data_IF_809080266974
#
_entry.id   IF_809080266974
#
_cell.length_a   1.000
_cell.length_b   1.000
_cell.length_c   1.000
_cell.angle_alpha   90.00
_cell.angle_beta   90.00
_cell.angle_gamma   90.00
#
_symmetry.space_group_name_H-M   'P 1'
#
loop_
_entity.id
_entity.type
_entity.pdbx_description
1 polymer ?
#
# COMPACT_ATOMS: atom_id res chain seq x y z
N UNK A 1 17.28 -8.78 7.03
CA UNK A 1 18.35 -8.38 7.17
C UNK A 1 18.68 -8.28 8.63
N UNK A 2 17.61 -7.90 10.06
CA UNK A 2 17.26 -8.18 11.28
C UNK A 2 17.92 -9.95 11.56
N UNK A 3 17.97 -11.17 10.54
CA UNK A 3 18.49 -12.32 10.49
C UNK A 3 20.03 -12.38 10.58
N UNK A 4 20.34 -11.49 9.67
CA UNK A 4 22.24 -11.11 9.08
C UNK A 4 22.80 -11.10 10.27
N UNK A 5 22.08 -9.42 10.83
CA UNK A 5 22.41 -8.61 12.09
C UNK A 5 23.00 -9.52 13.28
N UNK A 6 21.28 -10.75 13.37
CA UNK A 6 21.70 -11.54 14.55
C UNK A 6 22.95 -12.82 14.65
N UNK A 7 22.85 -12.82 13.18
CA UNK A 7 24.04 -14.33 12.86
C UNK A 7 25.49 -13.12 13.33
N UNK A 8 25.64 -12.01 13.10
CA UNK A 8 26.87 -11.21 13.27
C UNK A 8 26.61 -11.17 14.76
N UNK A 9 26.12 -10.74 15.67
CA UNK A 9 26.08 -10.18 16.81
C UNK A 9 26.46 -11.55 17.32
N UNK A 10 25.71 -12.98 17.42
CA UNK A 10 25.92 -13.98 18.24
C UNK A 10 27.58 -14.48 17.80
N UNK A 11 27.57 -14.75 16.42
CA UNK A 11 28.87 -15.24 16.32
C UNK A 11 30.11 -14.16 16.66
N UNK A 12 30.23 -13.13 17.23
CA UNK A 12 31.16 -12.23 17.80
C UNK A 12 30.89 -12.31 19.43
N UNK A 13 30.10 -12.89 19.67
CA UNK A 13 29.11 -13.53 20.90
C UNK A 13 29.16 -12.18 22.07
N UNK A 14 28.45 -10.84 21.00
CA UNK A 14 28.02 -9.71 21.39
C UNK A 14 26.59 -9.85 21.85
N UNK A 15 25.35 -11.08 21.78
CA UNK A 15 24.37 -11.40 22.08
C UNK A 15 23.60 -11.15 20.65
N UNK A 16 21.95 -11.85 20.96
CA UNK A 16 21.12 -11.55 20.03
C UNK A 16 20.44 -10.16 19.87
N UNK A 17 20.31 -9.68 18.45
CA UNK A 17 20.20 -8.77 18.00
C UNK A 17 18.69 -8.72 17.67
N UNK A 18 17.82 -10.13 17.71
CA UNK A 18 16.95 -10.04 17.61
C UNK A 18 16.06 -9.81 18.53
N UNK A 19 16.72 -10.03 19.89
CA UNK A 19 16.24 -9.99 21.51
C UNK A 19 16.07 -8.67 21.81
N UNK A 20 17.23 -7.63 21.13
CA UNK A 20 17.37 -6.20 21.39
C UNK A 20 16.07 -5.30 21.44
N UNK A 21 15.49 -5.08 22.14
CA UNK A 21 14.85 -3.78 22.20
C UNK A 21 15.01 -2.66 20.67
N UNK A 22 14.39 -2.00 20.68
CA UNK A 22 14.63 -1.31 19.40
C UNK A 22 15.72 -0.01 19.57
N UNK A 23 15.40 0.72 20.85
CA UNK A 23 16.93 1.52 21.40
C UNK A 23 18.05 1.31 21.73
N UNK A 24 18.10 -0.40 22.37
CA UNK A 24 19.64 -0.98 22.35
C UNK A 24 19.67 -1.10 20.85
N UNK A 25 19.18 -1.47 19.56
CA UNK A 25 19.49 -1.91 18.13
C UNK A 25 19.75 -0.69 17.97
N UNK A 26 18.91 0.51 18.39
CA UNK A 26 19.48 1.95 17.43
C UNK A 26 21.04 1.91 17.97
N UNK A 27 21.24 2.04 19.24
CA UNK A 27 22.78 2.63 20.01
C UNK A 27 23.46 1.49 19.40
N UNK A 28 23.54 0.63 19.25
CA UNK A 28 24.38 -0.36 18.92
C UNK A 28 24.55 -0.34 17.42
N UNK A 29 23.52 0.31 16.49
CA UNK A 29 24.03 0.15 15.28
C UNK A 29 24.58 1.48 14.80
N UNK A 30 24.01 2.44 15.73
CA UNK A 30 25.22 4.17 16.16
C UNK A 30 26.44 3.75 16.24
N UNK A 31 26.64 2.69 17.69
CA UNK A 31 28.15 2.58 17.48
C UNK A 31 28.93 1.97 16.52
N UNK A 32 28.23 1.28 16.02
CA UNK A 32 28.99 0.48 14.65
C UNK A 32 29.18 1.43 13.63
N UNK A 33 28.00 2.29 12.77
CA UNK A 33 28.20 3.02 11.83
C UNK A 33 29.29 4.06 12.20
N UNK A 34 29.54 4.56 13.13
CA UNK A 34 30.54 5.78 13.74
C UNK A 34 31.80 5.06 14.07
N UNK A 35 31.74 3.75 14.47
CA UNK A 35 33.12 2.88 14.04
C UNK A 35 33.71 2.81 12.46
N UNK A 36 34.73 2.88 12.74
CA UNK A 36 36.44 2.07 11.60
C UNK A 36 36.46 0.69 11.64
N UNK A 37 35.72 -0.08 12.67
CA UNK A 37 36.01 -1.48 12.75
C UNK A 37 35.00 -2.35 11.46
N UNK A 38 36.19 -3.59 11.14
CA UNK A 38 34.71 -3.99 10.49
C UNK A 38 34.04 -5.13 11.17
N UNK A 39 32.77 -5.46 10.71
CA UNK A 39 32.32 -6.60 11.79
C UNK A 39 31.95 -8.04 11.09
N UNK A 40 31.65 -7.96 10.10
CA UNK A 40 31.36 -9.29 9.00
C UNK A 40 32.58 -9.74 8.92
N UNK A 41 32.78 -11.15 9.58
CA UNK A 41 33.86 -11.93 9.53
C UNK A 41 33.82 -12.82 8.09
N UNK A 42 34.85 -13.41 7.87
CA UNK A 42 34.75 -14.03 6.80
C UNK A 42 33.91 -15.63 7.08
N UNK A 43 34.79 -16.23 7.98
CA UNK A 43 34.56 -17.18 8.67
C UNK A 43 32.84 -17.35 9.62
N UNK A 44 31.87 -16.40 9.48
CA UNK A 44 30.63 -16.45 10.06
C UNK A 44 29.63 -17.64 9.21
N UNK A 45 29.22 -18.20 9.88
CA UNK A 45 28.06 -19.47 9.45
C UNK A 45 26.99 -18.58 8.74
N UNK A 46 26.80 -19.22 7.76
CA UNK A 46 25.59 -18.61 6.82
C UNK A 46 24.52 -19.67 6.42
N UNK A 47 23.00 -19.26 6.35
CA UNK A 47 22.34 -20.12 6.14
C UNK A 47 21.90 -19.91 4.60
N UNK A 48 21.36 -20.08 3.55
CA UNK A 48 21.17 -20.22 2.90
C UNK A 48 20.28 -18.31 2.26
N UNK A 49 19.34 -18.29 3.37
CA UNK A 49 18.66 -16.74 3.19
C UNK A 49 19.47 -15.58 3.63
N UNK A 50 20.49 -16.25 4.41
CA UNK A 50 21.82 -15.23 5.11
C UNK A 50 22.38 -14.70 3.73
N UNK A 51 22.94 -15.82 3.17
CA UNK A 51 24.13 -15.89 2.14
C UNK A 51 23.72 -15.09 1.01
N UNK A 52 22.17 -15.32 0.57
CA UNK A 52 21.43 -14.55 -0.76
C UNK A 52 21.41 -13.39 0.12
N UNK A 53 20.62 -12.63 0.77
CA UNK A 53 21.34 -11.16 1.43
C UNK A 53 22.56 -10.73 1.21
N UNK A 54 23.83 -11.30 1.76
CA UNK A 54 24.75 -10.51 1.76
C UNK A 54 25.60 -10.85 0.28
N UNK A 55 24.83 -12.28 -0.57
CA UNK A 55 25.63 -11.42 -2.03
C UNK A 55 24.59 -10.75 -2.81
N UNK A 56 23.91 -10.25 -2.49
CA UNK A 56 22.94 -9.08 -2.70
C UNK A 56 23.68 -7.89 -2.65
N UNK A 57 24.43 -7.51 -1.91
CA UNK A 57 25.26 -6.62 -1.52
C UNK A 57 26.30 -6.73 -2.06
N UNK A 58 27.12 -8.33 -2.47
CA UNK A 58 28.55 -8.03 -2.79
C UNK A 58 27.94 -7.95 -4.21
N UNK A 59 26.96 -7.96 -4.74
CA UNK A 59 26.54 -7.63 -6.62
C UNK A 59 26.59 -6.27 -6.64
N UNK A 60 25.70 -5.45 -5.48
CA UNK A 60 25.60 -4.06 -5.66
C UNK A 60 27.29 -3.46 -5.55
N UNK A 61 27.94 -4.00 -4.66
CA UNK A 61 29.43 -3.48 -4.25
C UNK A 61 30.41 -3.84 -5.92
N UNK A 62 30.04 -4.92 -6.90
CA UNK A 62 30.97 -5.11 -8.10
C UNK A 62 30.46 -4.23 -9.25
N UNK A 63 29.10 -3.81 -9.23
CA UNK A 63 28.56 -3.06 -10.13
C UNK A 63 28.35 -1.60 -10.62
N UNK A 64 28.26 -0.96 -11.60
CA UNK A 64 28.54 0.25 -11.44
C UNK A 64 27.11 1.48 -10.88
N UNK A 65 26.86 1.98 -9.56
CA UNK A 65 26.34 3.15 -9.03
C UNK A 65 25.13 3.04 -9.57
N UNK A 66 25.07 3.47 -11.54
CA UNK A 66 23.89 3.88 -11.91
C UNK A 66 23.76 3.14 -12.72
N UNK A 67 23.94 2.07 -12.07
CA UNK A 67 22.39 0.61 -12.45
C UNK A 67 21.34 0.55 -11.78
N UNK A 68 21.49 1.28 -10.63
CA UNK A 68 20.68 1.23 -9.35
C UNK A 68 19.88 2.42 -9.17
N UNK A 69 18.68 1.13 -8.58
CA UNK A 69 17.56 2.93 -8.10
C UNK A 69 17.93 3.10 -6.23
N UNK A 70 16.81 2.98 -5.61
CA UNK A 70 17.12 2.95 -3.99
C UNK A 70 16.92 1.82 -3.70
N UNK A 71 17.61 1.30 -2.28
CA UNK A 71 17.33 -0.08 -1.75
C UNK A 71 16.01 0.05 -0.86
N UNK A 72 14.62 -0.74 -1.31
CA UNK A 72 13.68 -0.63 -0.86
C UNK A 72 13.55 -2.07 0.45
N UNK A 73 13.07 -1.53 1.43
CA UNK A 73 12.74 -2.40 3.09
C UNK A 73 11.28 -2.84 3.40
N UNK A 74 10.88 -3.23 2.78
CA UNK A 74 9.60 -4.06 2.49
C UNK A 74 9.28 -4.27 4.24
N UNK A 75 8.18 -4.06 4.77
CA UNK A 75 7.73 -4.73 6.28
C UNK A 75 8.93 -3.65 7.18
N UNK A 76 9.18 -2.15 6.72
CA UNK A 76 9.75 -1.69 7.61
C UNK A 76 9.14 -0.72 8.91
N UNK A 77 9.44 -0.81 10.01
CA UNK A 77 8.28 -0.86 10.93
C UNK A 77 9.52 0.36 12.59
N UNK A 78 10.28 0.52 12.10
CA UNK A 78 10.99 1.20 12.86
C UNK A 78 12.45 1.78 12.43
N UNK A 79 13.31 2.56 13.06
CA UNK A 79 14.63 3.57 12.16
C UNK A 79 15.77 2.10 12.16
N UNK A 80 15.98 1.28 13.24
CA UNK A 80 16.83 0.07 13.23
C UNK A 80 16.63 -0.54 11.58
N UNK A 81 15.17 -0.64 11.13
CA UNK A 81 15.24 -1.60 10.06
C UNK A 81 15.80 -0.67 9.15
N UNK A 82 16.14 0.70 8.82
CA UNK A 82 16.78 1.33 7.83
C UNK A 82 18.20 1.68 8.10
N UNK A 83 19.03 1.63 9.44
CA UNK A 83 19.94 1.41 10.00
C UNK A 83 20.72 0.32 10.03
N UNK A 84 20.01 -0.71 10.09
CA UNK A 84 20.76 -2.05 9.53
C UNK A 84 21.27 -2.31 8.06
N UNK A 85 20.04 -1.72 7.01
CA UNK A 85 20.91 -1.73 5.53
C UNK A 85 21.82 -1.12 5.87
N UNK A 86 22.00 0.05 6.14
CA UNK A 86 22.91 1.18 6.03
C UNK A 86 24.26 0.52 6.76
N UNK A 87 24.05 -0.02 7.49
CA UNK A 87 25.18 -0.77 8.01
C UNK A 87 25.46 -1.85 7.07
N UNK A 88 24.75 -2.59 6.43
CA UNK A 88 25.19 -4.21 6.19
C UNK A 88 25.54 -3.67 4.36
N UNK A 89 25.65 -2.09 3.72
CA UNK A 89 25.91 -1.73 2.69
C UNK A 89 27.23 -1.56 2.43
N UNK A 90 27.91 -1.11 3.91
CA UNK A 90 29.08 -0.52 4.32
C UNK A 90 30.01 -1.96 4.36
N UNK A 91 29.57 -2.74 5.27
CA UNK A 91 30.03 -4.00 5.44
C UNK A 91 30.24 -4.46 4.49
N UNK A 92 29.54 -5.07 3.20
CA UNK A 92 29.50 -5.63 2.26
C UNK A 92 30.13 -4.59 1.23
N UNK A 93 31.49 -3.32 1.61
CA UNK A 93 32.15 -2.59 0.66
C UNK A 93 31.42 -2.42 -0.68
N UNK A 94 29.81 -1.90 -0.48
CA UNK A 94 29.41 -1.00 -1.47
C UNK A 94 29.75 0.33 -1.14
N UNK A 95 30.89 0.85 -2.04
CA UNK A 95 31.64 2.08 -1.72
C UNK A 95 31.03 2.81 -1.78
N UNK A 96 29.59 2.93 -2.81
CA UNK A 96 28.30 4.01 -3.16
C UNK A 96 27.53 3.96 -2.69
N UNK A 97 26.70 3.61 -1.60
CA UNK A 97 25.61 2.71 -0.97
C UNK A 97 24.73 3.65 -1.78
N UNK A 98 23.46 2.71 -1.96
CA UNK A 98 22.08 3.04 -2.41
C UNK A 98 21.38 4.05 -1.02
N UNK A 99 20.54 4.69 -1.57
CA UNK A 99 19.34 5.53 -1.03
C UNK A 99 18.97 4.47 -0.45
N UNK A 100 18.44 4.11 1.14
CA UNK A 100 17.75 3.54 1.55
C UNK A 100 16.35 4.04 1.85
N UNK A 101 15.10 3.34 1.62
CA UNK A 101 13.90 3.99 1.67
C UNK A 101 12.99 2.68 2.55
N UNK A 102 12.56 3.53 3.57
CA UNK A 102 11.61 2.23 4.06
C UNK A 102 10.36 2.34 3.54
N UNK A 103 9.04 1.13 3.80
CA UNK A 103 8.20 0.67 2.69
C UNK A 103 7.28 0.41 4.02
N UNK A 104 6.40 0.99 4.56
CA UNK A 104 5.27 1.27 5.59
C UNK A 104 4.20 0.65 5.06
N UNK A 105 3.46 -0.72 5.29
CA UNK A 105 2.63 -1.87 4.68
C UNK A 105 1.67 -1.58 6.08
N UNK A 106 1.83 -1.80 6.91
CA UNK A 106 0.86 -2.04 8.26
C UNK A 106 -0.23 -0.56 8.38
N UNK A 107 -0.99 -0.72 8.71
CA UNK A 107 -2.20 0.51 9.44
C UNK A 107 -1.22 1.03 10.50
N UNK A 108 -0.70 0.16 11.68
CA UNK A 108 0.31 1.02 12.73
C UNK A 108 1.85 1.22 12.20
N UNK A 109 2.05 0.74 11.28
CA UNK A 109 3.84 0.87 10.58
C UNK A 109 3.60 2.68 9.78
N UNK A 110 2.37 2.34 9.25
CA UNK A 110 1.55 3.71 8.97
C UNK A 110 1.79 5.26 9.62
N UNK A 111 1.03 4.77 10.81
CA UNK A 111 1.19 5.87 12.26
C UNK A 111 1.73 5.77 12.38
N UNK A 112 3.05 5.15 12.80
CA UNK A 112 4.45 5.27 13.24
C UNK A 112 5.52 5.71 12.85
N UNK A 113 5.19 5.31 10.76
CA UNK A 113 6.64 6.28 10.19
C UNK A 113 6.67 7.70 10.44
N UNK A 114 5.69 9.02 10.72
CA UNK A 114 6.11 9.99 11.29
C UNK A 114 7.43 10.04 12.25
N UNK A 115 7.03 9.32 13.23
CA UNK A 115 7.86 9.08 14.41
C UNK A 115 9.07 8.09 14.13
N UNK A 116 9.23 7.48 13.25
CA UNK A 116 10.34 7.11 12.86
C UNK A 116 10.92 7.90 11.87
N UNK A 117 10.50 8.47 10.98
CA UNK A 117 11.43 9.39 10.15
C UNK A 117 12.10 10.36 10.99
N UNK A 118 11.35 11.40 11.44
CA UNK A 118 12.17 12.09 12.95
C UNK A 118 12.81 11.65 13.77
N UNK A 119 12.51 10.27 14.09
CA UNK A 119 13.93 10.21 15.04
C UNK A 119 14.83 9.55 13.61
N UNK A 120 14.87 8.92 12.56
CA UNK A 120 16.04 8.89 11.62
C UNK A 120 16.94 10.17 11.42
N UNK A 121 15.77 11.88 11.60
CA UNK A 121 16.72 12.96 10.67
C UNK A 121 17.21 13.71 12.18
N UNK A 122 16.78 13.07 13.48
CA UNK A 122 17.23 13.16 14.73
C UNK A 122 18.98 12.81 14.89
N UNK A 123 19.34 11.81 14.35
CA UNK A 123 20.07 11.28 13.88
C UNK A 123 21.60 11.80 13.34
N UNK A 124 22.35 12.80 13.76
CA UNK A 124 23.41 13.39 13.12
C UNK A 124 24.05 12.45 11.83
N UNK A 125 24.44 11.03 11.94
CA UNK A 125 24.96 10.32 11.35
C UNK A 125 24.15 10.02 10.04
N UNK A 126 23.05 9.81 10.54
CA UNK A 126 21.85 9.94 9.46
C UNK A 126 21.33 10.63 8.59
N UNK A 127 21.73 11.96 9.04
CA UNK A 127 21.44 13.46 8.24
C UNK A 127 22.37 13.47 7.44
N UNK A 128 23.54 13.42 8.16
CA UNK A 128 24.61 13.69 7.52
C UNK A 128 24.88 12.39 5.93
N UNK A 129 24.76 10.92 6.42
CA UNK A 129 24.41 10.30 5.16
C UNK A 129 23.39 10.88 4.09
N UNK A 130 22.01 10.92 4.45
CA UNK A 130 21.12 10.94 3.03
C UNK A 130 21.27 12.51 2.60
N UNK A 131 22.89 13.41 3.09
CA UNK A 131 22.37 14.43 2.18
C UNK A 131 21.30 15.64 1.98
N UNK A 132 20.61 15.52 3.03
CA UNK A 132 19.08 16.81 2.86
C UNK A 132 18.33 15.84 1.92
N UNK A 133 18.38 14.64 1.50
CA UNK A 133 17.24 13.99 0.62
C UNK A 133 16.85 12.70 1.20
N UNK A 134 15.45 12.39 1.46
CA UNK A 134 14.86 11.22 2.15
C UNK A 134 13.47 11.02 1.10
N UNK A 135 13.67 9.37 0.90
CA UNK A 135 12.34 8.99 0.31
C UNK A 135 11.94 7.62 1.30
N UNK A 136 10.69 8.09 1.22
CA UNK A 136 9.76 7.17 1.37
C UNK A 136 9.09 6.57 0.54
N UNK A 137 9.07 4.87 0.81
CA UNK A 137 7.97 3.98 0.04
C UNK A 137 6.38 3.90 0.75
N UNK A 138 5.52 4.09 0.64
CA UNK A 138 4.17 3.98 0.90
C UNK A 138 3.03 2.42 -0.08
N UNK A 139 2.41 1.71 0.86
CA UNK A 139 1.91 0.44 0.51
C UNK A 139 0.66 0.41 0.39
N UNK A 140 -0.50 0.52 -0.81
CA UNK A 140 -1.55 0.90 -0.71
C UNK A 140 -2.29 -0.92 -0.80
N UNK A 141 -2.17 -1.67 -1.30
CA UNK A 141 -2.72 -2.83 -1.22
C UNK A 141 -2.10 -3.52 -0.42
N UNK A 142 -1.18 -3.08 0.25
CA UNK A 142 -1.13 -4.31 1.53
C UNK A 142 -1.37 -3.36 2.93
N UNK A 143 -1.60 -2.18 2.47
CA UNK A 143 -2.31 -1.44 4.24
C UNK A 143 -4.10 -1.66 3.82
N UNK A 144 -4.14 -2.09 2.67
CA UNK A 144 -5.58 -2.13 2.61
C UNK A 144 -6.28 -3.63 2.68
N UNK A 145 -5.45 -4.45 2.66
CA UNK A 145 -5.09 -6.22 3.20
C UNK A 145 -4.98 -5.95 4.81
N UNK A 146 -4.65 -5.15 4.88
CA UNK A 146 -4.52 -5.09 6.87
C UNK A 146 -5.74 -4.89 7.58
N UNK A 147 -6.32 -3.45 6.92
CA UNK A 147 -7.09 -2.90 7.90
C UNK A 147 -8.38 -2.23 7.25
N UNK A 148 -8.49 -2.69 5.56
CA UNK A 148 -9.52 -1.88 4.32
C UNK A 148 -8.93 -1.08 4.19
N UNK A 149 -9.79 -0.53 2.93
CA UNK A 149 -9.11 0.07 1.67
C UNK A 149 -9.36 1.60 2.38
N UNK A 150 -10.68 2.03 3.17
CA UNK A 150 -10.93 2.87 3.35
C UNK A 150 -10.15 3.92 4.67
N UNK A 151 -9.98 3.20 5.69
CA UNK A 151 -8.92 2.86 6.31
C UNK A 151 -7.11 3.09 6.19
N UNK A 152 -6.48 2.48 4.88
CA UNK A 152 -5.19 2.49 4.45
C UNK A 152 -5.17 3.75 3.63
N UNK A 153 -6.53 4.15 3.25
CA UNK A 153 -6.35 5.47 2.51
C UNK A 153 -6.76 6.27 3.51
N UNK A 154 -7.08 6.91 4.14
CA UNK A 154 -6.76 7.81 5.21
C UNK A 154 -5.82 7.44 6.06
N UNK A 155 -5.15 6.55 6.86
CA UNK A 155 -3.79 6.73 7.30
C UNK A 155 -2.73 7.57 6.39
N UNK A 156 -2.48 6.66 5.39
CA UNK A 156 -1.57 7.12 3.63
C UNK A 156 -1.78 8.58 4.04
N UNK A 157 -3.11 9.17 3.95
CA UNK A 157 -3.51 10.33 3.39
C UNK A 157 -2.47 11.49 5.13
N UNK A 158 -2.82 10.98 6.48
CA UNK A 158 -2.20 11.74 7.53
C UNK A 158 -0.67 11.19 7.97
N UNK A 159 -0.31 10.22 7.04
CA UNK A 159 1.00 9.51 7.32
C UNK A 159 2.19 10.86 6.43
N UNK A 160 1.15 10.51 5.00
CA UNK A 160 2.00 11.84 4.12
C UNK A 160 2.19 13.10 4.64
N UNK A 161 1.13 13.79 5.07
CA UNK A 161 0.94 14.66 5.46
C UNK A 161 2.08 15.12 7.04
N UNK A 162 1.81 14.66 7.89
CA UNK A 162 2.82 14.75 9.29
C UNK A 162 4.50 14.10 8.79
N UNK A 163 4.69 13.34 7.85
CA UNK A 163 6.06 13.17 7.39
C UNK A 163 6.70 14.03 6.48
N UNK A 164 5.79 14.88 5.75
CA UNK A 164 6.17 15.98 4.99
C UNK A 164 6.45 17.44 6.00
N UNK A 165 5.61 17.81 7.36
CA UNK A 165 5.82 18.40 8.34
C UNK A 165 7.04 18.17 8.81
N UNK A 166 7.10 17.27 9.22
CA UNK A 166 8.90 16.47 9.81
C UNK A 166 10.07 16.93 9.00
N UNK A 167 9.99 16.36 8.00
CA UNK A 167 10.72 17.19 6.49
C UNK A 167 11.30 18.57 6.26
N UNK A 168 9.90 18.94 6.49
CA UNK A 168 10.28 20.36 6.41
C UNK A 168 10.51 20.75 7.51
N UNK A 169 11.01 20.32 8.95
CA UNK A 169 11.30 20.62 10.35
C UNK A 169 12.59 21.13 10.07
N UNK A 170 13.15 19.80 9.26
CA UNK A 170 14.95 18.76 9.69
C UNK A 170 15.71 19.62 7.98
N UNK A 171 14.91 20.48 7.43
CA UNK A 171 15.41 21.02 6.28
C UNK A 171 15.76 19.89 4.82
N UNK A 172 15.17 18.31 5.04
CA UNK A 172 15.44 17.44 4.09
C UNK A 172 13.71 17.27 2.85
N UNK A 173 14.74 17.27 1.68
CA UNK A 173 13.87 16.45 0.58
C UNK A 173 12.86 15.47 0.53
N UNK A 174 11.79 15.49 1.40
CA UNK A 174 10.94 14.22 1.30
C UNK A 174 10.39 14.14 -0.43
N UNK A 175 10.69 12.74 -0.76
CA UNK A 175 10.14 12.31 -2.14
C UNK A 175 8.96 10.74 -1.93
N UNK A 176 8.22 10.87 -2.41
CA UNK A 176 6.96 9.63 -1.73
C UNK A 176 7.12 8.95 -2.98
N UNK A 177 7.15 7.53 -2.40
CA UNK A 177 7.24 6.42 -3.42
C UNK A 177 5.98 5.92 -3.09
N UNK A 178 5.08 5.97 -4.28
CA UNK A 178 3.72 5.28 -4.13
C UNK A 178 3.94 3.89 -4.48
N UNK A 179 3.48 2.58 -4.11
CA UNK A 179 3.51 1.70 -4.40
C UNK A 179 2.15 1.24 -5.17
N UNK A 180 1.84 -0.15 -5.40
CA UNK A 180 0.77 -0.88 -6.23
C UNK A 180 -0.38 -0.70 -5.83
N UNK A 181 -1.25 -0.57 -6.20
CA UNK A 181 -2.72 -0.25 -5.86
C UNK A 181 -3.30 0.80 -5.50
N UNK A 182 -2.51 2.01 -5.53
CA UNK A 182 -3.12 3.28 -5.25
C UNK A 182 -3.62 4.29 -6.21
N UNK A 183 -4.73 5.07 -6.46
CA UNK A 183 -5.33 5.70 -7.08
C UNK A 183 -4.60 6.36 -8.41
N UNK A 184 -3.18 6.56 -7.80
CA UNK A 184 -2.06 7.15 -8.63
C UNK A 184 -1.41 6.14 -9.96
N UNK A 185 -1.47 4.80 -9.49
CA UNK A 185 -0.78 3.81 -10.28
C UNK A 185 -1.91 2.98 -10.85
N UNK A 186 -3.12 3.28 -10.93
CA UNK A 186 -4.02 2.38 -11.76
C UNK A 186 -4.71 2.31 -13.11
N UNK A 187 -4.83 3.55 -13.10
CA UNK A 187 -5.13 3.91 -14.76
C UNK A 187 -6.34 4.11 -15.00
N UNK A 188 -7.13 3.43 -14.28
CA UNK A 188 -8.54 3.16 -14.37
C UNK A 188 -9.53 4.37 -13.52
N UNK A 189 -8.71 5.76 -12.77
CA UNK A 189 -10.06 6.83 -12.32
C UNK A 189 -8.55 7.96 -12.71
N UNK A 190 -8.70 9.32 -13.11
CA UNK A 190 -8.08 10.27 -13.66
C UNK A 190 -7.15 10.12 -12.63
N UNK A 191 -5.69 9.64 -12.91
CA UNK A 191 -4.67 10.05 -12.28
C UNK A 191 -4.08 11.38 -12.33
N UNK A 192 -4.61 12.21 -13.08
CA UNK A 192 -4.43 13.39 -13.06
C UNK A 192 -4.62 14.17 -11.71
N UNK A 193 -5.91 13.74 -11.80
CA UNK A 193 -6.56 14.34 -10.04
C UNK A 193 -6.20 13.59 -9.00
N UNK A 194 -6.00 11.90 -9.11
CA UNK A 194 -5.22 11.46 -7.85
C UNK A 194 -3.46 12.13 -7.56
N UNK A 195 -2.85 12.62 -8.36
CA UNK A 195 -2.07 13.34 -8.01
C UNK A 195 -2.07 14.59 -7.98
N UNK A 196 -2.94 15.31 -7.98
CA UNK A 196 -3.83 16.71 -7.25
C UNK A 196 -4.12 16.18 -6.25
N UNK A 197 -4.81 15.02 -5.58
CA UNK A 197 -5.30 14.97 -4.49
C UNK A 197 -4.41 15.07 -3.02
N UNK A 198 -3.30 14.39 -3.77
CA UNK A 198 -2.50 14.18 -2.88
C UNK A 198 -1.83 15.68 -1.33
N UNK A 199 -1.81 15.21 -0.30
CA UNK A 199 -1.49 16.36 0.60
C UNK A 199 -0.89 17.65 -0.06
N UNK A 200 -1.31 18.61 0.69
CA UNK A 200 -0.31 20.07 -0.25
C UNK A 200 1.12 19.62 0.75
N UNK A 201 1.96 20.51 0.46
CA UNK A 201 3.50 20.42 0.22
C UNK A 201 4.52 18.52 0.39
N UNK A 202 3.33 17.78 -0.26
CA UNK A 202 4.10 16.72 -0.01
C UNK A 202 4.79 15.96 -1.60
N UNK A 203 4.73 16.32 -2.66
CA UNK A 203 5.21 16.44 -4.20
C UNK A 203 6.02 17.51 -4.26
N UNK A 204 6.17 18.58 -4.23
CA UNK A 204 7.45 19.53 -4.62
C UNK A 204 8.48 19.17 -5.46
N UNK A 205 7.84 19.09 -6.69
CA UNK A 205 8.46 18.49 -7.85
C UNK A 205 9.00 17.33 -8.52
N UNK A 206 8.90 16.14 -7.55
CA UNK A 206 10.06 15.05 -7.66
C UNK A 206 8.63 13.83 -7.08
N UNK A 207 8.21 13.13 -7.82
CA UNK A 207 7.29 11.96 -7.89
C UNK A 207 7.60 10.85 -7.97
N UNK A 208 7.58 9.65 -7.19
CA UNK A 208 7.73 8.29 -8.16
C UNK A 208 6.35 7.58 -7.88
N UNK A 209 6.34 7.02 -9.15
CA UNK A 209 4.66 6.09 -8.62
C UNK A 209 5.32 4.92 -9.57
N UNK A 210 4.54 3.83 -8.80
CA UNK A 210 4.47 2.49 -9.92
C UNK A 210 3.76 1.91 -10.58
N UNK A 211 4.09 1.69 -12.00
CA UNK A 211 2.88 1.23 -12.86
C UNK A 211 3.29 0.00 -12.72
N UNK A 212 1.52 0.05 -12.89
CA UNK A 212 1.27 -1.77 -12.26
C UNK A 212 1.43 -2.66 -13.80
N UNK A 213 1.90 -3.43 -14.18
CA UNK A 213 1.73 -4.68 -15.01
C UNK A 213 0.48 -4.44 -15.76
N UNK A 214 -0.63 -4.70 -15.22
CA UNK A 214 -1.79 -4.73 -15.85
C UNK A 214 -2.50 -3.78 -16.28
N UNK A 215 -1.24 -2.20 -15.99
CA UNK A 215 -1.74 -1.27 -16.64
C UNK A 215 -0.88 -0.66 -17.42
N UNK A 216 0.49 -1.71 -18.07
CA UNK A 216 1.56 -0.78 -19.12
C UNK A 216 0.70 -0.98 -19.87
N UNK A 217 0.20 -2.03 -20.78
CA UNK A 217 -0.32 -1.55 -22.36
C UNK A 217 -0.98 -0.53 -22.07
N UNK A 218 -2.06 -0.45 -21.45
CA UNK A 218 -3.42 0.73 -21.55
C UNK A 218 -2.28 2.33 -21.59
N UNK A 219 -1.48 2.12 -20.95
CA UNK A 219 -0.75 3.88 -20.42
C UNK A 219 0.35 3.66 -21.43
N UNK A 220 1.34 2.93 -21.82
CA UNK A 220 2.14 3.10 -23.47
C UNK A 220 2.21 2.20 -24.25
N UNK A 221 1.24 1.44 -24.43
CA UNK A 221 1.03 0.07 -25.60
C UNK A 221 0.89 0.85 -27.43
N UNK A 222 0.57 2.20 -26.91
CA UNK A 222 -0.24 2.98 -28.29
C UNK A 222 1.00 4.37 -27.95
N UNK A 223 1.29 4.43 -29.14
CA UNK A 223 2.25 5.88 -29.33
C UNK A 223 1.34 7.31 -28.82
N UNK A 224 0.51 7.66 -28.91
CA UNK A 224 -0.84 8.64 -28.75
C UNK A 224 -1.01 8.77 -27.18
N UNK A 225 -1.35 7.16 -26.39
CA UNK A 225 -1.56 7.49 -25.39
C UNK A 225 0.03 7.09 -24.28
N UNK A 226 0.56 6.92 -24.50
CA UNK A 226 1.75 6.89 -24.31
C UNK A 226 2.24 8.36 -24.11
N UNK A 227 2.33 9.20 -25.01
CA UNK A 227 1.96 10.66 -24.91
C UNK A 227 1.17 11.35 -24.09
N UNK A 228 0.19 11.07 -23.68
CA UNK A 228 -0.88 11.66 -22.90
C UNK A 228 -0.32 10.75 -21.61
N UNK A 229 -0.09 9.90 -20.99
CA UNK A 229 0.52 9.29 -20.02
C UNK A 229 1.67 10.11 -19.90
N UNK A 230 2.71 10.60 -20.17
CA UNK A 230 4.13 11.44 -19.76
C UNK A 230 3.43 12.62 -19.90
N UNK A 231 2.59 13.14 -20.03
CA UNK A 231 1.76 14.64 -20.49
C UNK A 231 1.09 14.59 -19.19
N UNK A 232 -0.20 13.42 -18.67
CA UNK A 232 -0.69 14.11 -17.65
C UNK A 232 0.22 14.00 -16.14
N UNK A 233 1.05 12.99 -16.02
CA UNK A 233 2.60 13.08 -15.05
C UNK A 233 2.82 14.21 -14.86
N UNK A 234 3.44 14.74 -15.72
CA UNK A 234 4.30 15.98 -15.60
C UNK A 234 3.25 17.28 -15.50
N UNK A 235 2.36 17.12 -16.13
CA UNK A 235 1.44 18.63 -15.95
C UNK A 235 1.09 18.58 -14.43
N UNK A 236 0.20 17.52 -13.97
CA UNK A 236 -0.25 17.35 -12.03
C UNK A 236 0.82 17.43 -11.32
N UNK A 237 1.59 16.66 -11.51
CA UNK A 237 2.84 17.40 -10.77
C UNK A 237 3.57 18.44 -10.91
N UNK A 238 3.68 19.43 -11.08
CA UNK A 238 3.80 20.98 -11.81
C UNK A 238 2.67 21.20 -10.79
N UNK A 239 1.41 21.38 -11.24
CA UNK A 239 0.62 21.85 -10.84
C UNK A 239 0.31 21.67 -9.38
N UNK A 240 -0.05 20.71 -8.54
CA UNK A 240 0.27 20.11 -7.42
C UNK A 240 1.54 21.28 -6.47
N UNK A 241 2.57 21.18 -7.15
CA UNK A 241 3.53 21.94 -6.57
C UNK A 241 3.38 23.39 -6.69
N UNK A 242 2.16 24.07 -7.43
CA UNK A 242 2.11 25.63 -7.31
C UNK A 242 0.71 26.19 -7.04
N UNK A 243 -0.42 24.83 -7.15
CA UNK A 243 -1.91 24.56 -6.48
C UNK A 243 -2.33 23.85 -5.68
N UNK A 244 -1.81 23.52 -4.71
CA UNK A 244 -2.29 22.48 -3.59
C UNK A 244 -3.64 22.69 -3.68
N UNK A 245 -4.29 21.25 -3.19
CA UNK A 245 -5.73 20.94 -2.66
C UNK A 245 -6.18 21.85 -1.60
N UNK A 246 -7.10 22.12 -1.22
CA UNK A 246 -7.98 21.84 -0.45
C UNK A 246 -7.28 21.51 0.79
N UNK A 247 -7.13 22.06 2.08
CA UNK A 247 -6.93 21.59 2.87
C UNK A 247 -8.21 20.84 3.88
N UNK A 248 -8.42 19.57 4.42
CA UNK A 248 -9.59 19.15 5.01
C UNK A 248 -10.18 20.05 6.08
N UNK A 249 -11.57 20.30 6.09
CA UNK A 249 -12.15 20.68 7.06
C UNK A 249 -11.82 19.98 8.42
N UNK A 250 -11.88 20.63 9.82
CA UNK A 250 -11.51 19.96 10.98
C UNK A 250 -12.98 18.98 11.19
N UNK A 251 -14.60 18.92 10.57
CA UNK A 251 -15.53 18.10 10.59
C UNK A 251 -15.17 16.69 9.82
N UNK A 252 -14.83 17.32 8.55
CA UNK A 252 -13.94 16.09 7.62
C UNK A 252 -13.02 15.24 8.24
N UNK A 253 -11.96 15.27 8.84
CA UNK A 253 -11.05 14.70 9.72
C UNK A 253 -11.68 13.95 10.54
N UNK A 254 -12.57 14.88 11.58
CA UNK A 254 -13.42 13.67 12.66
C UNK A 254 -14.34 13.00 12.49
N UNK A 255 -14.74 13.43 11.51
CA UNK A 255 -15.66 11.96 10.31
C UNK A 255 -15.06 11.28 10.25
N UNK A 256 -13.61 11.39 8.85
CA UNK A 256 -12.79 9.94 8.64
C UNK A 256 -12.82 9.91 9.44
N UNK A 257 -11.37 10.12 10.52
CA UNK A 257 -11.69 9.16 12.15
C UNK A 257 -12.12 8.09 12.23
N UNK A 258 -13.45 8.63 12.56
CA UNK A 258 -14.35 7.83 13.53
C UNK A 258 -14.95 6.58 11.84
N UNK A 259 -15.14 7.12 10.83
CA UNK A 259 -15.63 6.16 9.77
C UNK A 259 -14.49 5.02 9.74
N UNK A 260 -13.60 5.37 9.53
CA UNK A 260 -12.29 4.44 9.70
C UNK A 260 -12.04 3.47 10.47
N UNK A 261 -11.90 3.55 11.42
CA UNK A 261 -12.29 2.69 12.84
C UNK A 261 -13.48 1.59 12.81
N UNK A 262 -14.35 1.82 12.09
CA UNK A 262 -15.48 1.27 11.89
C UNK A 262 -15.22 0.23 10.52
N UNK A 263 -15.26 0.82 9.44
CA UNK A 263 -14.47 0.29 8.69
C UNK A 263 -13.33 -1.22 9.20
N UNK A 264 -12.53 -0.26 9.45
CA UNK A 264 -11.28 -1.10 10.29
C UNK A 264 -12.08 -2.48 10.86
N UNK A 265 -12.72 -2.65 11.61
CA UNK A 265 -13.52 -3.46 12.63
C UNK A 265 -14.70 -4.31 11.53
N UNK A 266 -15.37 -3.56 10.93
CA UNK A 266 -15.92 -4.91 9.64
C UNK A 266 -15.18 -5.18 9.04
N UNK A 267 -14.24 -4.73 8.08
CA UNK A 267 -13.17 -5.47 7.70
C UNK A 267 -12.90 -6.86 7.77
N UNK A 268 -11.48 -6.81 9.65
CA UNK A 268 -11.43 -7.21 10.23
C UNK A 268 -12.19 -8.27 10.52
N UNK A 269 -13.32 -8.20 11.12
CA UNK A 269 -14.83 -9.12 11.43
C UNK A 269 -14.66 -9.86 10.53
N UNK A 270 -14.77 -9.44 9.08
CA UNK A 270 -15.16 -10.75 7.97
C UNK A 270 -13.53 -11.36 7.88
N UNK A 271 -12.51 -10.72 7.53
CA UNK A 271 -11.22 -11.69 6.86
C UNK A 271 -10.20 -11.81 8.21
N UNK A 272 -10.17 -11.26 9.30
CA UNK A 272 -9.17 -11.90 10.40
C UNK A 272 -10.31 -12.78 11.91
N UNK A 273 -11.53 -12.28 12.03
CA UNK A 273 -11.94 -12.68 13.08
C UNK A 273 -13.01 -13.92 12.74
N UNK A 274 -13.84 -14.13 11.58
CA UNK A 274 -14.55 -15.02 10.83
C UNK A 274 -13.96 -16.43 11.07
N UNK A 275 -13.74 -17.52 11.45
CA UNK A 275 -12.93 -18.47 11.80
C UNK A 275 -13.57 -19.51 10.22
N UNK A 276 -14.00 -19.23 9.33
CA UNK A 276 -14.88 -19.67 8.18
C UNK A 276 -14.21 -19.06 7.00
N UNK A 277 -14.05 -18.03 7.13
CA UNK A 277 -13.04 -17.37 5.99
C UNK A 277 -12.35 -18.03 4.62
N UNK A 278 -11.11 -18.53 5.42
CA UNK A 278 -9.84 -18.77 4.95
C UNK A 278 -10.38 -20.15 4.14
N UNK A 279 -11.58 -20.87 4.65
CA UNK A 279 -12.09 -21.91 3.98
C UNK A 279 -13.28 -21.48 2.77
N UNK A 280 -13.77 -20.44 3.26
CA UNK A 280 -15.09 -19.83 2.46
C UNK A 280 -13.79 -18.84 1.17
N UNK A 281 -13.04 -18.39 1.38
CA UNK A 281 -11.84 -17.99 0.18
C UNK A 281 -11.26 -18.40 -0.94
N UNK A 282 -10.79 -19.72 -0.31
CA UNK A 282 -9.96 -20.34 -0.96
C UNK A 282 -11.19 -21.46 -2.23
N UNK A 283 -12.51 -21.73 -1.90
CA UNK A 283 -13.29 -22.47 -2.22
C UNK A 283 -13.95 -21.08 -3.31
N UNK A 284 -14.09 -20.12 -3.10
CA UNK A 284 -15.11 -18.94 -4.06
C UNK A 284 -13.80 -18.31 -5.00
N UNK A 285 -12.94 -18.83 -4.99
CA UNK A 285 -11.74 -17.92 -5.43
C UNK A 285 -10.84 -18.72 -5.75
N UNK A 286 -10.13 -18.41 -7.16
CA UNK A 286 -9.04 -19.22 -7.63
C UNK A 286 -7.62 -19.05 -7.11
N UNK A 287 -7.58 -18.68 -5.60
CA UNK A 287 -6.11 -18.75 -4.74
C UNK A 287 -5.34 -19.59 -4.95
N UNK A 288 -6.01 -21.20 -4.85
CA UNK A 288 -5.02 -22.37 -4.68
C UNK A 288 -4.51 -22.45 -5.50
N UNK A 289 -5.10 -22.62 -6.68
CA UNK A 289 -4.75 -23.01 -8.39
C UNK A 289 -4.04 -22.12 -8.41
N UNK A 290 -3.97 -20.56 -8.36
CA UNK A 290 -2.70 -19.36 -8.63
C UNK A 290 -1.81 -19.40 -8.43
N UNK A 291 -1.57 -20.42 -7.20
CA UNK A 291 -0.24 -20.64 -6.64
C UNK A 291 0.42 -21.59 -7.01
N UNK A 292 -0.46 -22.66 -7.56
CA UNK A 292 0.24 -23.73 -8.24
C UNK A 292 0.38 -23.54 -9.57
N UNK A 293 -0.09 -22.86 -10.43
CA UNK A 293 0.03 -22.73 -11.53
C UNK A 293 1.29 -21.86 -12.45
N UNK A 294 1.62 -22.06 -13.45
CA UNK A 294 2.83 -21.05 -13.85
C UNK A 294 2.60 -19.87 -14.45
N UNK A 295 1.71 -18.74 -13.51
CA UNK A 295 1.27 -17.63 -13.89
C UNK A 295 1.93 -16.41 -13.19
N UNK A 296 2.68 -16.63 -11.79
CA UNK A 296 2.96 -15.80 -10.98
C UNK A 296 4.92 -16.15 -10.54
N UNK A 297 5.39 -15.69 -10.76
CA UNK A 297 7.01 -15.63 -10.20
C UNK A 297 7.51 -15.98 -9.48
N UNK A 298 6.26 -15.45 -8.25
CA UNK A 298 6.59 -15.55 -6.71
C UNK A 298 5.77 -16.88 -6.10
N UNK A 299 6.07 -17.24 -4.81
CA UNK A 299 5.24 -17.75 -3.91
C UNK A 299 4.14 -16.69 -3.59
N UNK A 300 2.65 -17.36 -3.61
CA UNK A 300 1.86 -17.17 -3.02
C UNK A 300 1.82 -16.34 -1.52
N UNK A 301 2.35 -16.97 -0.66
CA UNK A 301 2.52 -16.82 0.51
C UNK A 301 3.53 -16.54 1.33
N UNK A 302 3.85 -16.50 2.52
CA UNK A 302 5.53 -15.69 3.21
C UNK A 302 5.30 -17.61 3.82
N UNK A 303 4.36 -17.92 4.49
CA UNK A 303 4.45 -18.75 5.17
C UNK A 303 3.11 -19.87 4.88
N UNK A 304 3.50 -21.43 3.90
CA UNK A 304 2.57 -21.99 3.44
C UNK A 304 1.42 -22.42 4.25
N UNK A 305 1.48 -22.67 5.82
CA UNK A 305 0.47 -22.71 6.50
C UNK A 305 -0.24 -21.41 7.30
N UNK A 306 0.31 -20.46 6.89
CA UNK A 306 -0.28 -19.24 7.79
C UNK A 306 -1.93 -18.57 7.35
N UNK A 307 -2.44 -17.93 7.41
CA UNK A 307 -3.89 -17.30 6.99
C UNK A 307 -3.57 -16.37 6.45
N UNK A 308 -4.68 -15.07 6.54
CA UNK A 308 -4.55 -14.20 5.33
C UNK A 308 -3.77 -13.73 5.58
N UNK A 309 -3.09 -13.09 6.64
CA UNK A 309 -1.66 -12.26 7.04
C UNK A 309 -0.18 -12.93 6.55
N UNK A 310 -0.15 -14.13 6.05
CA UNK A 310 0.81 -14.92 4.77
C UNK A 310 0.40 -14.69 3.68
N UNK A 311 -0.45 -14.36 3.10
CA UNK A 311 -0.83 -14.03 1.60
C UNK A 311 -0.48 -12.62 1.34
N UNK A 312 0.27 -12.96 0.14
CA UNK A 312 1.26 -11.27 -0.02
C UNK A 312 -0.32 -10.51 -0.99
N UNK A 313 -0.33 -9.35 -1.04
CA UNK A 313 -1.37 -8.50 -1.53
C UNK A 313 -1.62 -8.63 -2.91
N UNK A 314 -0.46 -9.38 -4.12
CA UNK A 314 -1.22 -9.67 -5.55
C UNK A 314 -2.21 -11.22 -5.37
N UNK A 315 -1.98 -11.69 -4.51
CA UNK A 315 -3.01 -13.00 -5.09
C UNK A 315 -4.23 -12.14 -4.25
N UNK A 316 -4.17 -11.86 -2.87
CA UNK A 316 -5.19 -11.15 -2.17
C UNK A 316 -6.11 -10.65 -3.57
N UNK A 317 -5.43 -9.97 -4.13
CA UNK A 317 -6.48 -8.78 -5.01
C UNK A 317 -6.69 -9.53 -6.17
N UNK A 318 -6.01 -10.49 -6.85
CA UNK A 318 -5.81 -10.51 -8.23
C UNK A 318 -7.25 -12.00 -8.18
N UNK A 319 -7.46 -12.89 -6.90
CA UNK A 319 -8.27 -14.03 -6.83
C UNK A 319 -9.97 -13.04 -6.54
N UNK A 320 -9.85 -12.17 -5.83
CA UNK A 320 -11.06 -11.75 -5.60
C UNK A 320 -11.47 -11.09 -7.11
N UNK A 321 -10.50 -10.89 -7.68
CA UNK A 321 -11.00 -10.10 -8.87
C UNK A 321 -11.32 -11.18 -9.73
N UNK A 322 -10.40 -11.97 -10.27
CA UNK A 322 -11.37 -13.47 -10.63
C UNK A 322 -12.55 -13.33 -10.80
N UNK A 323 -12.97 -14.22 -9.42
CA UNK A 323 -14.43 -13.86 -9.31
C UNK A 323 -15.45 -12.85 -9.36
N UNK A 324 -15.15 -12.07 -10.12
CA UNK A 324 -15.81 -10.67 -10.00
C UNK A 324 -16.45 -10.08 -9.12
N UNK A 325 -16.14 -10.52 -8.00
CA UNK A 325 -16.36 -9.88 -6.75
C UNK A 325 -15.74 -8.70 -5.65
N UNK A 326 -14.31 -8.40 -6.05
CA UNK A 326 -13.34 -7.61 -5.47
C UNK A 326 -13.51 -7.06 -4.26
N UNK A 327 -13.97 -8.08 -3.27
CA UNK A 327 -14.25 -7.96 -2.03
C UNK A 327 -12.98 -7.21 -1.51
N UNK A 328 -12.02 -7.38 -1.13
CA UNK A 328 -10.77 -6.60 -0.67
C UNK A 328 -10.95 -4.65 -0.87
N UNK A 329 -11.64 -4.29 -2.22
CA UNK A 329 -11.82 -2.73 -2.38
C UNK A 329 -12.63 -2.45 -1.92
N UNK A 330 -14.00 -2.96 -1.64
CA UNK A 330 -15.10 -2.27 -1.07
C UNK A 330 -15.09 -2.51 0.54
N UNK A 331 -14.92 -4.05 0.90
CA UNK A 331 -15.26 -4.00 2.48
C UNK A 331 -14.70 -3.00 3.40
N UNK A 332 -15.67 -3.06 4.16
CA UNK A 332 -15.92 -1.79 5.50
C UNK A 332 -16.24 -0.41 5.01
N UNK A 333 -16.83 -0.46 3.89
CA UNK A 333 -17.49 1.20 2.89
C UNK A 333 -18.96 1.58 3.76
N UNK A 334 -19.88 -0.10 3.43
CA UNK A 334 -21.15 -0.19 3.77
C UNK A 334 -20.78 0.18 5.21
N UNK A 335 -20.53 -0.17 6.53
CA UNK A 335 -20.32 -0.28 7.60
C UNK A 335 -20.34 1.49 8.43
N UNK A 336 -19.48 1.62 7.42
CA UNK A 336 -18.65 3.12 7.80
C UNK A 336 -19.10 4.62 7.48
N UNK A 337 -20.01 4.54 6.07
CA UNK A 337 -21.35 5.16 5.66
C UNK A 337 -22.25 5.10 6.44
N UNK A 338 -23.23 3.56 6.56
CA UNK A 338 -24.39 3.59 7.56
C UNK A 338 -24.09 4.29 8.82
N UNK A 339 -22.66 4.02 9.32
CA UNK A 339 -22.64 4.67 10.77
C UNK A 339 -22.79 5.83 11.01
N UNK A 340 -21.96 7.11 9.98
CA UNK A 340 -21.94 8.21 9.95
C UNK A 340 -23.48 8.49 9.82
N UNK A 341 -24.64 7.98 8.80
CA UNK A 341 -25.82 8.64 8.60
C UNK A 341 -26.58 8.39 9.53
N UNK A 342 -26.30 7.10 10.39
CA UNK A 342 -27.48 7.00 11.19
C UNK A 342 -26.54 7.53 13.08
N UNK A 343 -25.80 8.51 12.79
CA UNK A 343 -25.41 8.65 14.04
C UNK A 343 -25.65 10.07 14.19
N UNK A 344 -25.51 11.04 13.09
CA UNK A 344 -26.05 12.25 12.70
C UNK A 344 -26.62 12.77 11.15
N UNK A 345 -27.94 12.46 10.95
CA UNK A 345 -28.55 13.29 9.98
C UNK A 345 -27.53 13.87 8.84
N UNK A 346 -26.71 14.91 9.58
CA UNK A 346 -26.04 16.43 8.84
C UNK A 346 -24.82 15.30 8.39
N UNK A 347 -24.14 14.33 9.05
CA UNK A 347 -23.03 13.62 8.35
C UNK A 347 -22.80 13.15 7.08
N UNK A 348 -24.68 13.08 6.22
CA UNK A 348 -24.93 12.46 4.99
C UNK A 348 -24.59 13.66 4.39
N UNK A 349 -25.27 14.80 4.62
CA UNK A 349 -24.61 16.36 4.02
C UNK A 349 -22.98 16.39 3.91
N UNK A 350 -22.59 16.37 4.92
CA UNK A 350 -21.17 16.24 5.12
C UNK A 350 -20.62 15.69 4.21
N UNK A 351 -21.21 14.25 4.36
CA UNK A 351 -20.25 12.76 3.07
C UNK A 351 -20.31 13.45 1.43
N UNK A 352 -21.39 14.25 1.21
CA UNK A 352 -21.47 14.92 0.05
C UNK A 352 -20.94 15.87 -0.04
N UNK A 353 -20.74 16.83 0.69
CA UNK A 353 -19.92 18.12 0.78
C UNK A 353 -18.02 17.93 0.26
N UNK A 354 -17.68 16.85 1.29
CA UNK A 354 -16.68 16.24 1.06
C UNK A 354 -16.32 15.52 -0.30
N UNK A 355 -17.10 14.92 -0.98
CA UNK A 355 -17.80 14.08 -1.96
C UNK A 355 -16.80 15.73 -3.26
N UNK A 356 -17.48 16.79 -3.22
CA UNK A 356 -17.85 17.24 -3.98
C UNK A 356 -16.68 18.21 -4.00
N UNK A 357 -16.23 18.60 -2.83
CA UNK A 357 -15.19 19.92 -2.19
C UNK A 357 -13.65 19.29 -1.80
N UNK A 358 -13.70 18.02 -1.36
CA UNK A 358 -12.75 17.48 -1.14
C UNK A 358 -11.68 16.05 -2.21
N UNK A 359 -10.79 16.56 -3.46
CA UNK A 359 -10.35 15.78 -4.33
C UNK A 359 -9.72 14.42 -3.23
N UNK A 360 -9.14 14.24 -2.33
CA UNK A 360 -8.84 13.03 -2.11
C UNK A 360 -9.61 11.95 -1.42
N UNK A 361 -11.09 12.45 -1.02
CA UNK A 361 -12.02 11.97 -0.80
C UNK A 361 -12.73 11.37 -2.05
N UNK A 362 -12.99 12.85 -3.15
CA UNK A 362 -13.32 12.39 -4.26
C UNK A 362 -12.50 11.02 -5.20
N UNK A 363 -11.62 11.68 -5.42
CA UNK A 363 -10.36 10.20 -6.17
C UNK A 363 -10.91 9.13 -4.80
N UNK A 364 -10.90 9.07 -3.96
CA UNK A 364 -11.17 7.37 -3.35
C UNK A 364 -12.52 6.36 -3.80
N UNK A 365 -13.21 7.70 -3.67
CA UNK A 365 -14.75 7.16 -4.32
C UNK A 365 -15.12 6.89 -5.60
N UNK A 366 -14.33 7.85 -6.69
CA UNK A 366 -14.26 7.43 -7.99
C UNK A 366 -13.19 5.82 -8.35
N UNK A 367 -12.78 5.48 -7.53
CA UNK A 367 -11.98 4.76 -7.55
C UNK A 367 -12.98 3.20 -7.07
N UNK A 368 -13.68 3.59 -6.22
CA UNK A 368 -14.56 2.15 -5.18
C UNK A 368 -15.90 2.05 -6.16
N UNK A 369 -16.21 3.40 -6.89
CA UNK A 369 -16.77 3.49 -8.09
C UNK A 369 -16.90 2.28 -9.44
N UNK A 370 -15.63 3.23 -10.25
CA UNK A 370 -15.09 1.63 -11.07
C UNK A 370 -14.79 0.57 -10.77
N UNK A 371 -14.45 0.22 -8.82
CA UNK A 371 -14.36 -1.17 -9.23
C UNK A 371 -15.89 -1.98 -8.78
N UNK A 372 -16.84 -1.00 -8.45
CA UNK A 372 -18.22 -1.53 -8.27
C UNK A 372 -18.65 -2.04 -9.67
N UNK A 373 -18.02 -1.27 -10.78
CA UNK A 373 -18.94 -1.16 -12.36
C UNK A 373 -18.23 -2.31 -13.50
N UNK A 374 -16.83 -2.72 -12.40
CA UNK A 374 -16.18 -4.29 -12.69
C UNK A 374 -16.96 -5.57 -12.19
N UNK A 375 -17.75 -4.99 -11.07
CA UNK A 375 -17.90 -6.78 -10.02
C UNK A 375 -19.55 -6.63 -10.69
N UNK A 376 -19.47 -8.05 -10.21
CA UNK A 376 -20.93 -8.91 -10.69
C UNK A 376 -21.22 -10.13 -9.71
N UNK A 377 -21.83 -9.39 -8.60
CA UNK A 377 -22.37 -10.33 -7.54
C UNK A 377 -23.28 -11.19 -7.87
N UNK A 378 -23.77 -11.81 -9.43
CA UNK A 378 -24.14 -13.13 -10.19
C UNK A 378 -23.15 -13.88 -10.10
N UNK A 379 -22.51 -13.48 -10.73
CA UNK A 379 -21.05 -14.02 -11.39
C UNK A 379 -20.55 -15.10 -10.23
N UNK A 380 -20.49 -14.01 -8.98
CA UNK A 380 -19.69 -14.35 -8.00
C UNK A 380 -20.37 -15.10 -7.09
N UNK A 381 -21.92 -15.07 -7.05
CA UNK A 381 -23.11 -16.10 -6.64
C UNK A 381 -22.79 -17.41 -7.68
N UNK A 382 -22.58 -17.10 -8.60
CA UNK A 382 -22.21 -18.91 -9.51
C UNK A 382 -21.08 -19.47 -8.92
N UNK A 383 -19.89 -18.73 -8.38
CA UNK A 383 -18.63 -19.54 -7.80
C UNK A 383 -19.50 -20.30 -6.79
N UNK A 384 -19.78 -19.17 -5.72
CA UNK A 384 -20.56 -20.14 -4.78
C UNK A 384 -21.52 -21.23 -5.18
N UNK A 385 -22.46 -21.15 -5.73
CA UNK A 385 -23.38 -22.20 -6.06
C UNK A 385 -22.63 -23.77 -6.59
N UNK A 386 -21.30 -23.77 -7.09
CA UNK A 386 -20.84 -24.51 -7.88
C UNK A 386 -19.29 -25.30 -7.14
N UNK A 387 -18.92 -24.21 -6.52
CA UNK A 387 -17.42 -24.34 -5.94
C UNK A 387 -17.65 -24.16 -4.31
N UNK A 388 -18.49 -23.88 -3.62
CA UNK A 388 -18.72 -23.48 -2.21
C UNK A 388 -19.63 -24.46 -1.15
N UNK A 389 -19.09 -25.46 -0.17
CA UNK A 389 -19.82 -26.03 0.74
C UNK A 389 -21.31 -25.52 0.69
N UNK A 390 -22.17 -26.23 1.04
CA UNK A 390 -23.70 -26.38 1.22
C UNK A 390 -23.64 -25.02 2.57
N UNK A 391 -22.43 -25.73 3.61
CA UNK A 391 -22.68 -24.87 5.01
C UNK A 391 -22.04 -23.82 5.01
N UNK A 392 -21.46 -23.49 3.96
CA UNK A 392 -20.69 -22.00 4.19
C UNK A 392 -21.51 -21.19 3.17
N UNK A 393 -22.58 -21.91 1.86
CA UNK A 393 -23.34 -20.69 1.28
C UNK A 393 -23.91 -19.42 1.68
N UNK A 394 -24.22 -19.46 3.10
CA UNK A 394 -25.30 -18.30 4.12
C UNK A 394 -24.15 -17.15 4.15
N UNK A 395 -22.81 -17.31 3.89
CA UNK A 395 -21.63 -16.41 4.72
C UNK A 395 -21.69 -15.68 3.33
N UNK A 396 -21.28 -16.57 2.02
CA UNK A 396 -21.38 -15.69 0.94
C UNK A 396 -22.29 -15.05 0.39
N UNK A 397 -23.39 -15.07 0.58
CA UNK A 397 -24.88 -14.47 0.70
C UNK A 397 -24.98 -13.10 1.66
N UNK A 398 -24.32 -13.42 2.73
CA UNK A 398 -24.18 -12.35 3.54
C UNK A 398 -23.22 -11.41 2.83
N UNK A 399 -22.36 -11.48 2.60
CA UNK A 399 -20.66 -10.85 1.65
C UNK A 399 -21.74 -10.11 0.46
N UNK A 400 -22.48 -11.24 -0.23
CA UNK A 400 -23.31 -10.41 -1.51
C UNK A 400 -24.33 -8.97 -0.81
N UNK A 401 -24.58 -9.42 0.38
CA UNK A 401 -25.71 -8.39 0.65
C UNK A 401 -25.57 -7.36 0.81
N UNK A 402 -23.76 -7.45 1.57
CA UNK A 402 -23.11 -6.30 2.12
C UNK A 402 -22.66 -5.30 0.91
N UNK A 403 -22.15 -6.18 -0.47
CA UNK A 403 -21.90 -5.88 -1.42
C UNK A 403 -23.01 -4.37 -2.51
N UNK A 404 -24.44 -5.38 -2.00
CA UNK A 404 -25.53 -4.44 -2.81
C UNK A 404 -25.75 -3.35 -1.92
N UNK A 405 -25.69 -3.58 -0.86
CA UNK A 405 -25.88 -2.15 0.50
C UNK A 405 -24.88 -1.17 0.27
N UNK A 406 -23.50 -1.35 0.36
CA UNK A 406 -22.09 -0.79 -0.19
C UNK A 406 -22.42 0.00 -1.25
N UNK A 407 -22.73 -0.68 -2.70
CA UNK A 407 -23.09 0.38 -3.57
C UNK A 407 -24.03 1.20 -3.38
N UNK A 408 -25.05 0.71 -3.02
CA UNK A 408 -26.18 1.57 -3.27
C UNK A 408 -26.24 3.05 -1.84
N UNK A 409 -25.22 2.74 -0.57
CA UNK A 409 -24.42 3.96 0.08
C UNK A 409 -23.69 4.90 -0.65
N UNK A 410 -22.83 4.27 -1.56
CA UNK A 410 -21.63 4.77 -2.55
C UNK A 410 -22.99 5.65 -3.22
N UNK A 411 -23.37 5.31 -4.09
CA UNK A 411 -24.33 6.30 -5.30
C UNK A 411 -25.03 7.22 -4.22
N UNK A 412 -25.19 7.33 -3.43
CA UNK A 412 -26.21 8.12 -2.29
C UNK A 412 -25.28 9.40 -2.30
N UNK A 413 -23.73 9.60 -1.64
CA UNK A 413 -22.84 10.15 -1.36
C UNK A 413 -21.93 10.72 -2.16
N UNK A 414 -22.27 9.49 -3.62
CA UNK A 414 -21.87 10.18 -5.02
C UNK A 414 -22.91 11.01 -5.81
N UNK A 415 -24.37 11.31 -5.27
CA UNK A 415 -25.53 11.56 -5.82
C UNK A 415 -25.66 11.49 -7.31
N UNK A 416 -25.20 10.07 -7.28
CA UNK A 416 -25.43 9.44 -8.69
C UNK A 416 -26.67 8.51 -8.88
N UNK A 417 -27.00 8.63 -9.76
CA UNK A 417 -28.43 7.93 -10.05
C UNK A 417 -28.18 5.95 -10.24
N UNK A 418 -26.59 5.70 -11.32
CA UNK A 418 -26.08 4.27 -11.79
C UNK A 418 -24.57 4.77 -11.48
N UNK A 419 -24.05 3.21 -11.46
CA UNK A 419 -22.54 3.69 -11.37
C UNK A 419 -21.86 4.01 -12.70
N UNK A 420 -21.26 4.66 -12.45
CA UNK A 420 -20.14 5.97 -13.25
C UNK A 420 -21.19 6.57 -14.30
N UNK A 421 -22.20 7.28 -13.46
CA UNK A 421 -22.83 8.17 -14.37
C UNK A 421 -21.76 9.76 -14.52
N UNK A 422 -21.12 9.66 -13.77
CA UNK A 422 -20.02 11.07 -14.19
C UNK A 422 -19.02 10.54 -15.18
N UNK A 423 -18.74 9.36 -15.54
CA UNK A 423 -17.83 9.06 -16.91
C UNK A 423 -18.39 8.56 -17.46
N UNK A 424 -19.20 8.38 -18.53
CA UNK A 424 -20.22 7.80 -19.66
C UNK A 424 -18.56 7.23 -20.25
N UNK A 425 -17.75 7.70 -20.67
CA UNK A 425 -16.74 7.41 -21.64
C UNK A 425 -16.31 6.16 -20.79
N UNK A 426 -15.64 5.67 -19.42
CA UNK A 426 -14.80 4.79 -19.23
C UNK A 426 -16.60 3.71 -18.68
N UNK A 427 -17.30 3.69 -18.46
CA UNK A 427 -18.70 3.14 -18.64
C UNK A 427 -18.56 2.18 -19.86
N UNK A 428 -18.94 3.02 -20.82
CA UNK A 428 -18.47 2.46 -22.58
C UNK A 428 -17.63 1.17 -22.52
N UNK A 429 -16.23 1.64 -22.29
CA UNK A 429 -15.45 0.96 -22.18
C UNK A 429 -15.72 -0.18 -21.28
N UNK A 430 -15.99 -0.39 -20.18
CA UNK A 430 -15.81 -1.14 -19.51
C UNK A 430 -16.96 -2.29 -20.07
N UNK A 431 -18.25 -2.00 -20.45
CA UNK A 431 -19.51 -2.70 -20.82
C UNK A 431 -19.40 -3.42 -22.15
N UNK A 432 -18.27 -2.96 -23.07
CA UNK A 432 -18.00 -3.58 -23.96
C UNK A 432 -16.88 -4.51 -23.72
N UNK A 433 -16.20 -4.67 -22.71
CA UNK A 433 -15.56 -5.93 -22.35
C UNK A 433 -15.94 -7.38 -21.44
N UNK A 434 -17.74 -6.72 -20.61
CA UNK A 434 -18.34 -7.39 -19.51
C UNK A 434 -18.44 -8.94 -20.69
N UNK A 435 -18.86 -8.75 -21.67
CA UNK A 435 -19.81 -10.13 -23.12
C UNK A 435 -18.24 -11.24 -23.22
N UNK A 436 -17.15 -10.19 -23.13
CA UNK A 436 -15.97 -11.60 -23.00
C UNK A 436 -15.29 -12.23 -22.11
N UNK A 437 -15.58 -11.37 -20.68
CA UNK A 437 -14.94 -11.72 -19.29
C UNK A 437 -15.92 -12.46 -18.90
N UNK A 438 -17.31 -12.48 -19.38
CA UNK A 438 -18.36 -13.53 -18.38
C UNK A 438 -18.39 -15.12 -19.00
N UNK A 439 -17.99 -14.77 -19.89
CA UNK A 439 -17.71 -16.72 -20.70
C UNK A 439 -16.33 -16.81 -20.46
#
# INVERSE_FOLDING_TARGET
HTDVIDAITTHLGIGSYREWPEEKRQEWLLSELRGKRPLLSKDMPQTEEIADVLGCFHVLAELLRDSFGPYIISMATAPSDVLAVELLQRECNVKQPLPVVPLFEKLADLQSAPASVERLFSLDWYLNRIGGKQQVMVGYSDSGKDAGRLSAAWALYTAQEAMAKVAKRYGVKLTLFHGRGGTVGRGGGPTHLAILSQPPDTINGSLRVTIQGEVIEYSFGEEHLCFQTLQRFTAATLEHGMHPPVSPKPEWRALMDEITAVATDEYRSVVMREPRFVEYFRSATPETEYGRLNIGSRPAKRKPKGGIESLRAIPWIFSWTQNRFNLPVWLGFGAAFKHAMNKDIKNFQILKEMYNEWPFFRVTLDLIEMVLAKGDPTIAGLYDQLLVADEIKPFGEQLRNNYVETEKLILQVLGHKEILEGDPGLKQQLRLRDPYITI
#
